data_IF_686047882768
#
_entry.id   IF_686047882768
#
_cell.length_a   1.000
_cell.length_b   1.000
_cell.length_c   1.000
_cell.angle_alpha   90.00
_cell.angle_beta   90.00
_cell.angle_gamma   90.00
#
_symmetry.space_group_name_H-M   'P 1'
#
loop_
_entity.id
_entity.type
_entity.pdbx_description
1 polymer ?
#
# COMPACT_ATOMS: atom_id res chain seq x y z
N UNK A 1 18.56 -9.56 -14.65
CA UNK A 1 16.99 -9.47 -15.40
C UNK A 1 16.98 -8.19 -16.61
N UNK A 2 16.21 -9.11 -17.12
CA UNK A 2 15.92 -7.98 -18.30
C UNK A 2 15.63 -6.85 -18.27
N UNK A 3 16.43 -5.90 -19.02
CA UNK A 3 16.21 -4.16 -18.36
C UNK A 3 14.39 -4.14 -19.01
N UNK A 4 14.18 -4.71 -20.04
CA UNK A 4 12.79 -4.23 -21.12
C UNK A 4 11.68 -4.86 -19.84
N UNK A 5 11.82 -5.51 -19.11
CA UNK A 5 11.10 -6.89 -18.43
C UNK A 5 10.90 -5.97 -17.11
N UNK A 6 11.83 -5.65 -16.76
CA UNK A 6 11.73 -4.53 -15.54
C UNK A 6 11.25 -3.25 -15.92
N UNK A 7 11.39 -2.81 -16.73
CA UNK A 7 10.31 -1.70 -17.37
C UNK A 7 9.12 -1.57 -17.33
N UNK A 8 8.72 -2.76 -18.03
CA UNK A 8 6.94 -3.02 -17.60
C UNK A 8 6.39 -3.45 -16.75
N UNK A 9 7.44 -3.87 -15.58
CA UNK A 9 6.89 -4.53 -13.90
C UNK A 9 6.51 -3.18 -13.75
N UNK A 10 7.55 -2.07 -13.57
CA UNK A 10 8.03 -0.74 -13.11
C UNK A 10 6.23 0.01 -13.49
N UNK A 11 6.03 -0.10 -14.77
CA UNK A 11 5.29 1.01 -15.47
C UNK A 11 3.73 0.42 -15.10
N UNK A 12 3.74 -0.75 -14.83
CA UNK A 12 2.41 -1.71 -14.67
C UNK A 12 2.25 -0.99 -12.78
N UNK A 13 3.40 -1.40 -11.48
CA UNK A 13 3.24 -0.57 -10.74
C UNK A 13 3.08 0.86 -10.24
N UNK A 14 3.54 1.67 -12.01
CA UNK A 14 2.85 3.25 -11.52
C UNK A 14 1.08 3.21 -12.10
N UNK A 15 0.82 2.73 -13.10
CA UNK A 15 -0.39 2.46 -13.80
C UNK A 15 -1.21 1.96 -12.19
N UNK A 16 -1.36 0.71 -11.46
CA UNK A 16 -1.92 0.69 -10.22
C UNK A 16 -2.07 1.55 -9.43
N UNK A 17 -1.04 3.06 -9.60
CA UNK A 17 -1.19 3.86 -8.59
C UNK A 17 -2.22 5.13 -9.17
N UNK A 18 -2.13 4.75 -10.49
CA UNK A 18 -2.99 6.13 -10.96
C UNK A 18 -4.21 5.82 -10.95
N UNK A 19 -4.66 4.38 -11.60
CA UNK A 19 -5.60 4.19 -12.04
C UNK A 19 -6.18 2.79 -11.41
N UNK A 20 -5.22 1.89 -10.76
CA UNK A 20 -5.67 0.42 -10.03
C UNK A 20 -6.21 0.65 -9.05
N UNK A 21 -6.13 -0.57 -8.27
CA UNK A 21 -6.35 -0.88 -6.95
C UNK A 21 -5.58 -0.25 -5.82
N UNK A 22 -4.47 0.50 -6.29
CA UNK A 22 -3.39 1.57 -5.27
C UNK A 22 -3.95 2.72 -5.27
N UNK A 23 -4.85 3.25 -5.84
CA UNK A 23 -4.90 5.01 -5.89
C UNK A 23 -4.90 5.31 -5.22
N UNK A 24 -5.46 4.86 -3.62
CA UNK A 24 -5.45 5.57 -2.39
C UNK A 24 -3.68 6.35 -2.35
N UNK A 25 -2.54 5.77 -2.96
CA UNK A 25 -1.23 5.96 -2.75
C UNK A 25 -0.70 7.04 -3.37
N UNK A 26 -1.58 7.58 -4.37
CA UNK A 26 -1.58 8.60 -5.93
C UNK A 26 -1.56 9.96 -4.96
N UNK A 27 -0.22 10.54 -5.24
CA UNK A 27 -0.33 11.85 -4.68
C UNK A 27 0.95 12.90 -5.91
N UNK A 28 0.55 14.06 -5.98
CA UNK A 28 1.02 14.85 -6.68
C UNK A 28 2.97 15.20 -6.51
N UNK A 29 3.21 14.87 -5.03
CA UNK A 29 4.56 15.84 -5.14
C UNK A 29 5.70 14.80 -5.15
N UNK A 30 5.59 13.26 -5.41
CA UNK A 30 6.01 12.50 -5.94
C UNK A 30 5.58 11.27 -6.46
N UNK A 31 5.85 10.36 -7.34
CA UNK A 31 5.28 9.37 -7.94
C UNK A 31 5.95 7.83 -7.22
N UNK A 32 4.58 7.62 -7.11
CA UNK A 32 4.52 5.70 -5.76
C UNK A 32 4.19 5.01 -7.02
N UNK A 33 4.64 3.89 -6.81
CA UNK A 33 4.36 2.43 -7.52
C UNK A 33 4.02 1.47 -6.70
N UNK A 34 3.30 0.89 -6.99
CA UNK A 34 2.75 -0.47 -6.15
C UNK A 34 1.85 -1.34 -6.49
N UNK A 35 1.79 -2.43 -5.76
CA UNK A 35 1.21 -3.36 -5.97
C UNK A 35 0.09 -4.05 -5.16
N UNK A 36 -0.97 -4.52 -5.07
CA UNK A 36 -1.80 -4.99 -3.70
C UNK A 36 -1.87 -6.68 -4.21
N UNK A 37 -1.60 -7.35 -3.32
CA UNK A 37 -2.36 -8.77 -2.90
C UNK A 37 -3.08 -9.03 -1.94
N UNK A 38 -3.87 -9.67 -2.33
CA UNK A 38 -4.72 -10.95 -1.36
C UNK A 38 -4.31 -11.75 -1.36
N UNK A 39 -3.48 -12.19 0.25
CA UNK A 39 -3.12 -13.52 0.38
C UNK A 39 -4.62 -14.60 0.92
N UNK A 40 -5.09 -15.28 0.09
CA UNK A 40 -6.50 -16.62 1.09
C UNK A 40 -6.00 -17.11 2.43
N UNK A 41 -7.00 -16.69 3.22
CA UNK A 41 -7.00 -17.42 4.32
C UNK A 41 -7.88 -17.85 4.78
N UNK A 42 -8.55 -18.70 5.91
CA UNK A 42 -9.47 -19.35 6.27
C UNK A 42 -10.77 -18.07 7.05
N UNK A 43 -11.39 -17.53 6.40
CA UNK A 43 -11.91 -16.60 6.87
C UNK A 43 -11.86 -15.18 5.89
N UNK A 44 -11.59 -14.61 6.77
CA UNK A 44 -11.00 -13.37 5.88
C UNK A 44 -9.75 -13.38 5.28
N UNK A 45 -9.28 -12.87 4.12
CA UNK A 45 -8.32 -12.84 3.68
C UNK A 45 -6.89 -11.50 4.02
N UNK A 46 -6.03 -12.14 3.91
CA UNK A 46 -5.24 -11.14 4.30
C UNK A 46 -4.65 -9.84 2.99
N UNK A 47 -4.79 -9.22 3.73
CA UNK A 47 -4.38 -7.45 3.08
C UNK A 47 -2.58 -7.40 2.61
N UNK A 48 -2.49 -7.32 1.44
CA UNK A 48 -1.14 -6.91 1.12
C UNK A 48 -0.66 -6.04 0.17
N UNK A 49 0.42 -5.05 0.29
CA UNK A 49 0.84 -3.82 -0.74
C UNK A 49 2.34 -4.25 -0.73
N UNK A 50 3.00 -3.72 -1.76
CA UNK A 50 4.06 -3.41 -1.82
C UNK A 50 4.80 -2.56 -2.97
N UNK A 51 5.21 -1.62 -2.41
CA UNK A 51 5.38 -0.34 -3.13
C UNK A 51 6.70 0.40 -2.61
N UNK A 52 7.03 1.13 -3.80
CA UNK A 52 8.66 2.05 -3.77
C UNK A 52 7.97 3.22 -4.04
N UNK A 53 9.11 4.58 -4.02
CA UNK A 53 9.02 5.86 -4.34
C UNK A 53 10.49 6.12 -3.85
N UNK A 54 10.39 7.39 -4.70
CA UNK A 54 10.19 7.78 -6.18
C UNK A 54 10.03 7.21 -7.03
N UNK A 55 9.61 6.93 -7.69
CA UNK A 55 9.48 6.26 -9.18
C UNK A 55 10.72 5.90 -9.95
N UNK A 56 11.36 7.45 -10.06
CA UNK A 56 12.96 7.72 -10.55
C UNK A 56 13.44 7.54 -8.82
N UNK A 57 14.65 6.82 -9.27
CA UNK A 57 15.53 7.25 -7.90
C UNK A 57 14.93 6.86 -6.45
N UNK A 58 14.58 5.77 -6.52
CA UNK A 58 13.69 5.35 -5.19
C UNK A 58 14.43 5.54 -4.15
N UNK A 59 13.82 5.99 -2.85
CA UNK A 59 14.49 6.48 -1.70
C UNK A 59 13.88 4.96 -0.62
N UNK A 60 12.42 4.44 -0.72
CA UNK A 60 12.37 3.79 -0.11
C UNK A 60 11.28 2.47 -0.72
N UNK A 61 11.18 1.01 -0.24
CA UNK A 61 10.58 -0.05 -0.83
C UNK A 61 10.09 -0.56 0.61
N UNK A 62 9.04 -0.84 0.43
CA UNK A 62 7.70 -1.45 1.51
C UNK A 62 7.04 -2.70 1.06
N UNK A 63 6.94 -3.36 1.83
CA UNK A 63 6.16 -4.03 1.95
C UNK A 63 5.17 -4.39 3.39
N UNK A 64 3.74 -4.01 2.84
CA UNK A 64 2.79 -4.13 4.27
C UNK A 64 2.19 -5.51 3.83
N UNK A 65 1.47 -5.78 5.35
CA UNK A 65 0.74 -7.21 5.09
C UNK A 65 0.27 -7.20 6.48
N UNK A 66 -1.30 -7.18 6.37
CA UNK A 66 -2.18 -6.72 7.52
C UNK A 66 -2.66 -8.72 7.54
N UNK A 67 -2.55 -9.00 8.47
CA UNK A 67 -3.10 -10.26 8.69
C UNK A 67 -4.91 -10.16 8.90
N UNK A 68 -5.73 -10.54 8.46
CA UNK A 68 -7.20 -10.81 8.14
C UNK A 68 -7.75 -9.17 7.92
N UNK A 69 -6.97 -8.62 7.11
CA UNK A 69 -7.51 -7.35 6.85
C UNK A 69 -7.77 -7.53 5.00
N UNK A 70 -8.64 -8.07 5.05
CA UNK A 70 -9.31 -8.02 4.03
C UNK A 70 -8.39 -7.91 2.38
N UNK A 71 -9.17 -6.73 1.28
CA UNK A 71 -8.31 -6.47 0.21
C UNK A 71 -7.28 -5.67 0.40
N UNK A 72 -5.89 -5.48 -0.65
CA UNK A 72 -5.03 -4.81 -0.11
C UNK A 72 -5.45 -3.37 -0.39
N UNK A 73 -6.28 -3.03 -0.55
CA UNK A 73 -6.57 -1.64 -1.26
C UNK A 73 -6.94 -1.01 -0.01
N UNK A 74 -7.60 -1.76 0.91
CA UNK A 74 -8.04 -1.41 2.33
C UNK A 74 -7.36 -1.33 3.83
N UNK A 75 -6.50 -1.81 3.51
CA UNK A 75 -5.56 -1.63 4.60
C UNK A 75 -3.83 -1.33 4.20
N UNK A 76 -3.44 -2.33 2.88
CA UNK A 76 -2.07 -2.17 2.86
C UNK A 76 -1.88 -1.38 2.71
N UNK A 77 -2.68 -0.83 1.20
CA UNK A 77 -2.18 0.53 0.76
C UNK A 77 -2.58 1.43 1.22
N UNK A 78 -2.85 2.31 2.12
CA UNK A 78 -3.03 3.41 2.89
C UNK A 78 -2.09 3.29 3.96
N UNK A 79 -2.01 2.29 4.54
CA UNK A 79 -0.60 2.19 5.77
C UNK A 79 0.66 2.49 5.15
N UNK A 80 0.79 1.62 3.70
CA UNK A 80 2.18 1.87 3.49
C UNK A 80 2.08 3.16 2.56
N UNK A 81 1.36 4.04 2.96
CA UNK A 81 1.20 5.42 1.89
C UNK A 81 1.76 5.84 2.64
N UNK A 82 1.03 6.08 4.28
CA UNK A 82 1.45 6.52 5.17
C UNK A 82 2.90 6.56 6.00
N UNK A 83 3.61 5.05 5.64
CA UNK A 83 4.57 5.15 6.01
C UNK A 83 5.37 5.56 5.10
N UNK A 84 5.58 5.63 3.68
CA UNK A 84 6.19 6.31 2.67
C UNK A 84 6.18 7.98 2.53
N UNK A 85 5.10 8.15 3.57
CA UNK A 85 5.29 9.68 3.31
C UNK A 85 6.36 10.22 4.49
N UNK A 86 5.89 10.00 5.43
CA UNK A 86 6.18 9.60 6.70
C UNK A 86 8.26 9.67 6.28
N UNK A 87 8.18 8.57 5.56
CA UNK A 87 10.05 8.34 5.51
C UNK A 87 10.18 9.62 4.52
N UNK A 88 9.95 9.95 3.52
CA UNK A 88 10.17 10.38 2.32
C UNK A 88 9.79 12.26 2.88
N UNK A 89 8.81 12.01 3.76
CA UNK A 89 8.71 13.96 3.77
C UNK A 89 9.34 14.37 5.56
N UNK A 90 9.27 13.31 5.85
CA UNK A 90 10.05 13.41 7.10
C UNK A 90 8.92 13.27 8.65
N UNK A 91 7.95 13.66 7.85
CA UNK A 91 6.63 14.31 8.98
C UNK A 91 5.02 13.61 8.03
N UNK A 92 4.05 13.19 8.52
CA UNK A 92 2.56 13.46 7.68
C UNK A 92 1.92 14.71 7.67
N UNK A 93 1.48 15.05 6.98
CA UNK A 93 0.52 16.45 6.39
C UNK A 93 -0.58 16.12 7.53
N UNK A 94 -1.57 17.09 7.40
CA UNK A 94 -2.04 17.07 8.62
C UNK A 94 -3.37 16.25 7.87
N UNK A 95 -4.03 15.94 7.21
CA UNK A 95 -5.33 15.39 6.77
C UNK A 95 -4.25 13.34 6.59
N UNK A 96 -3.23 13.35 6.77
CA UNK A 96 -2.13 11.71 6.96
C UNK A 96 -2.33 11.69 8.30
N UNK A 97 -2.16 12.49 9.00
CA UNK A 97 -2.12 12.11 10.45
C UNK A 97 -3.55 11.79 11.32
N UNK A 98 -5.02 12.55 10.54
CA UNK A 98 -6.15 12.49 10.81
C UNK A 98 -6.77 10.52 10.08
N UNK A 99 -5.95 10.48 8.71
CA UNK A 99 -6.22 9.17 8.08
C UNK A 99 -5.85 8.01 9.52
N UNK A 100 -4.20 8.45 9.40
CA UNK A 100 -3.27 7.42 10.62
C UNK A 100 -4.57 7.27 11.76
N UNK A 101 -4.58 8.18 12.07
CA UNK A 101 -5.92 7.83 13.52
C UNK A 101 -6.95 6.76 13.41
N UNK A 102 -7.52 7.52 12.04
CA UNK A 102 -8.82 6.62 11.71
C UNK A 102 -8.35 4.94 11.93
N UNK A 103 -6.93 4.53 11.31
CA UNK A 103 -6.68 3.42 11.05
C UNK A 103 -6.59 2.67 12.76
N UNK A 104 -5.71 3.61 13.60
CA UNK A 104 -5.94 3.36 14.97
C UNK A 104 -7.21 2.63 15.81
N UNK A 105 -8.12 3.54 15.28
CA UNK A 105 -9.47 2.95 15.98
C UNK A 105 -10.08 2.24 15.28
N UNK A 106 -9.53 1.50 13.69
CA UNK A 106 -10.08 -0.10 13.56
C UNK A 106 -10.29 -1.16 14.32
N UNK A 107 -11.71 -2.53 13.89
CA UNK A 107 -10.83 -3.28 15.00
C UNK A 107 -11.03 -4.39 13.62
N UNK A 108 -10.18 -5.43 13.74
CA UNK A 108 -9.84 -6.44 12.45
C UNK A 108 -10.05 -7.77 13.60
N UNK A 109 -11.73 -8.54 13.06
CA UNK A 109 -11.58 -9.59 13.48
C UNK A 109 -10.99 -11.20 13.74
N UNK A 110 -10.30 -11.41 14.89
CA UNK A 110 -9.37 -12.44 14.38
C UNK A 110 -10.35 -13.51 14.80
N UNK A 111 -9.56 -15.08 14.61
CA UNK A 111 -10.08 -16.30 15.85
C UNK A 111 -11.19 -16.50 14.91
N UNK A 112 -11.90 -17.43 15.78
CA UNK A 112 -13.03 -17.78 15.25
C UNK A 112 -14.53 -17.67 13.80
N UNK A 113 -13.42 -17.98 12.88
CA UNK A 113 -14.41 -17.28 11.44
C UNK A 113 -15.43 -18.60 11.15
N UNK A 114 -15.91 -18.70 11.65
CA UNK A 114 -17.57 -20.06 11.77
C UNK A 114 -18.05 -19.09 10.65
N UNK A 115 -17.65 -18.70 9.93
CA UNK A 115 -18.60 -18.22 8.69
C UNK A 115 -17.84 -18.68 7.43
#
# INVERSE_FOLDING_TARGET
ANRRAYDYVVAGMRSSVIKGTCKSANRSDYLVCGKTGTAQNRGQDHSVFMGFAPMNSPKIAIAVYVENGGFGADYGVPIGALMMEQYIKGKLSPSSEKRAEEFQKRHIAYGSRNR
#
